data_IF_221334557522
#
_entry.id   IF_221334557522
#
_cell.length_a   1.000
_cell.length_b   1.000
_cell.length_c   1.000
_cell.angle_alpha   90.00
_cell.angle_beta   90.00
_cell.angle_gamma   90.00
#
_symmetry.space_group_name_H-M   'P 1'
#
loop_
_entity.id
_entity.type
_entity.pdbx_description
1 polymer ?
#
# COMPACT_ATOMS: atom_id res chain seq x y z
N UNK A 1 10.51 -30.23 3.31
CA UNK A 1 9.92 -29.16 3.84
C UNK A 1 11.04 -28.91 4.51
N UNK A 2 11.91 -27.21 4.53
CA UNK A 2 12.95 -26.73 5.99
C UNK A 2 12.01 -26.43 6.70
N UNK A 3 12.62 -27.02 8.42
CA UNK A 3 12.59 -26.94 9.14
C UNK A 3 13.04 -25.56 10.03
N UNK A 4 11.46 -24.79 10.06
CA UNK A 4 12.60 -23.18 10.19
C UNK A 4 12.87 -23.52 11.31
N UNK A 5 13.86 -22.86 11.76
CA UNK A 5 14.91 -22.50 13.04
C UNK A 5 14.26 -20.87 14.06
N UNK A 6 12.85 -21.52 14.73
CA UNK A 6 12.43 -19.90 15.23
C UNK A 6 13.29 -19.30 15.65
N UNK A 7 14.16 -20.04 16.96
CA UNK A 7 14.75 -19.54 18.03
C UNK A 7 16.17 -18.84 17.25
N UNK A 8 16.48 -19.37 16.37
CA UNK A 8 17.74 -18.49 15.53
C UNK A 8 17.09 -17.46 15.17
N UNK A 9 15.80 -17.21 14.06
CA UNK A 9 15.41 -16.39 13.67
C UNK A 9 14.89 -15.03 14.83
N UNK A 10 14.18 -15.49 16.35
CA UNK A 10 14.17 -14.34 17.56
C UNK A 10 15.45 -13.90 17.65
N UNK A 11 16.61 -14.72 17.91
CA UNK A 11 18.10 -14.26 18.14
C UNK A 11 18.75 -13.63 17.31
N UNK A 12 18.23 -13.49 15.74
CA UNK A 12 18.68 -12.70 14.26
C UNK A 12 18.31 -11.30 14.55
N UNK A 13 16.45 -11.50 14.95
CA UNK A 13 15.68 -10.58 14.57
C UNK A 13 15.01 -10.22 16.10
N UNK A 14 15.08 -9.87 17.04
CA UNK A 14 14.25 -9.24 17.82
C UNK A 14 12.87 -9.10 18.05
N UNK A 15 12.65 -8.11 16.78
CA UNK A 15 11.44 -7.84 16.40
C UNK A 15 10.67 -8.95 16.71
N UNK A 16 11.16 -10.25 16.24
CA UNK A 16 9.81 -11.41 15.94
C UNK A 16 9.63 -11.86 17.30
N UNK A 17 10.29 -11.51 18.28
CA UNK A 17 9.86 -11.81 19.56
C UNK A 17 8.55 -11.26 19.85
N UNK A 18 8.74 -9.76 19.82
CA UNK A 18 7.65 -8.48 19.43
C UNK A 18 6.19 -9.27 19.11
N UNK A 19 6.60 -9.22 17.71
CA UNK A 19 5.16 -9.91 17.15
C UNK A 19 4.56 -11.52 17.69
N UNK A 20 5.57 -12.03 17.66
CA UNK A 20 5.05 -13.60 18.84
C UNK A 20 4.14 -12.98 19.83
N UNK A 21 4.54 -12.28 20.90
CA UNK A 21 3.78 -11.47 22.18
C UNK A 21 2.63 -10.62 21.58
N UNK A 22 2.03 -10.82 20.76
CA UNK A 22 1.20 -9.90 19.89
C UNK A 22 0.77 -8.44 20.71
N UNK A 23 2.17 -7.74 20.72
CA UNK A 23 2.79 -6.55 20.70
C UNK A 23 2.19 -5.33 19.70
N UNK A 24 1.63 -4.46 19.80
CA UNK A 24 1.73 -3.42 18.72
C UNK A 24 3.53 -2.76 18.16
N UNK A 25 3.34 -3.05 16.88
CA UNK A 25 4.77 -3.10 16.61
C UNK A 25 4.50 -2.00 15.34
N UNK A 26 5.55 -1.15 16.04
CA UNK A 26 6.11 -0.20 14.24
C UNK A 26 7.70 -0.35 14.46
N UNK A 27 7.53 -0.48 12.67
CA UNK A 27 9.08 -1.32 12.17
C UNK A 27 9.40 0.10 11.08
N UNK A 28 10.43 0.53 11.37
CA UNK A 28 11.00 2.02 10.59
C UNK A 28 12.08 1.13 9.00
N UNK A 29 11.52 0.82 8.19
CA UNK A 29 12.46 0.09 7.20
C UNK A 29 14.21 0.90 7.67
N UNK A 30 15.36 0.41 7.85
CA UNK A 30 16.59 1.00 7.69
C UNK A 30 16.90 1.55 6.44
N UNK A 31 16.83 1.07 5.72
CA UNK A 31 16.89 0.45 4.36
C UNK A 31 16.07 1.00 2.75
N UNK A 32 15.65 2.34 3.21
CA UNK A 32 15.11 2.72 2.21
C UNK A 32 16.01 3.91 1.61
N UNK A 33 15.45 3.75 0.21
CA UNK A 33 16.63 4.16 -0.80
C UNK A 33 16.15 5.43 -1.95
N UNK A 34 16.97 5.83 -2.47
CA UNK A 34 16.47 7.06 -3.22
C UNK A 34 15.54 6.17 -4.73
N UNK A 35 14.55 6.91 -5.41
CA UNK A 35 14.03 6.21 -6.37
C UNK A 35 15.27 5.61 -7.92
N UNK A 36 16.04 6.54 -8.02
CA UNK A 36 17.31 6.00 -8.47
C UNK A 36 17.71 4.80 -8.27
N UNK A 37 17.81 4.49 -6.91
CA UNK A 37 18.32 2.79 -6.77
C UNK A 37 17.26 1.96 -6.17
N UNK A 38 16.33 2.46 -5.93
CA UNK A 38 14.99 1.55 -5.76
C UNK A 38 14.03 0.84 -7.15
N UNK A 39 14.36 2.01 -8.05
CA UNK A 39 13.33 1.70 -8.96
C UNK A 39 13.71 0.34 -10.21
N UNK A 40 14.92 0.03 -10.09
CA UNK A 40 15.65 -0.82 -10.88
C UNK A 40 15.07 -2.36 -10.15
N UNK A 41 15.11 -2.89 -8.51
CA UNK A 41 14.56 -3.84 -8.14
C UNK A 41 12.77 -4.03 -8.35
N UNK A 42 12.46 -2.88 -8.31
CA UNK A 42 10.77 -2.85 -8.65
C UNK A 42 10.65 -3.60 -9.91
N UNK A 43 11.00 -4.09 -10.72
CA UNK A 43 10.88 -4.82 -12.17
C UNK A 43 9.51 -3.57 -13.52
N UNK A 44 8.88 -2.99 -12.99
CA UNK A 44 7.84 -2.24 -13.20
C UNK A 44 8.84 -0.96 -13.69
N UNK A 45 7.93 -0.26 -14.87
CA UNK A 45 8.43 1.29 -15.49
C UNK A 45 7.57 2.03 -15.26
N UNK A 46 7.50 3.66 -15.46
CA UNK A 46 6.16 4.35 -15.68
C UNK A 46 5.58 4.04 -16.78
N UNK A 47 5.96 3.74 -18.10
CA UNK A 47 4.89 3.08 -19.06
C UNK A 47 4.33 1.63 -18.77
N UNK A 48 4.40 1.31 -17.95
CA UNK A 48 3.73 -0.04 -17.33
C UNK A 48 2.05 0.78 -16.60
N UNK A 49 2.80 1.88 -15.82
CA UNK A 49 1.49 2.70 -15.06
C UNK A 49 0.74 3.29 -16.29
N UNK A 50 1.50 3.92 -17.13
CA UNK A 50 0.57 4.88 -17.95
C UNK A 50 -0.34 3.88 -19.35
N UNK A 51 0.46 2.46 -19.34
CA UNK A 51 -0.58 1.67 -20.26
C UNK A 51 -1.53 1.16 -19.47
N UNK A 52 -1.58 0.68 -18.00
CA UNK A 52 -2.48 0.06 -16.92
C UNK A 52 -3.75 2.17 -17.04
N UNK A 53 -3.18 3.33 -16.79
CA UNK A 53 -4.45 3.93 -16.89
C UNK A 53 -4.87 3.90 -18.46
N UNK A 54 -4.40 4.04 -19.44
CA UNK A 54 -4.86 4.12 -20.65
C UNK A 54 -6.12 3.06 -20.68
N UNK A 55 -5.47 1.77 -20.19
CA UNK A 55 -6.37 0.79 -20.29
C UNK A 55 -7.56 0.74 -19.57
N UNK A 56 -7.92 1.33 -18.40
CA UNK A 56 -9.26 2.06 -17.25
C UNK A 56 -9.62 2.73 -18.34
N UNK A 57 -9.14 4.18 -19.22
CA UNK A 57 -10.20 4.91 -19.89
C UNK A 57 -10.59 3.92 -21.15
N UNK A 58 -10.18 3.11 -21.56
CA UNK A 58 -10.72 2.57 -22.40
C UNK A 58 -11.78 1.32 -22.18
N UNK A 59 -11.49 1.21 -20.72
CA UNK A 59 -13.00 0.58 -20.24
C UNK A 59 -14.03 1.07 -19.67
N UNK A 60 -13.81 2.60 -19.46
CA UNK A 60 -14.96 3.93 -18.85
C UNK A 60 -16.08 3.22 -19.67
N UNK A 61 -16.36 3.52 -20.90
CA UNK A 61 -18.09 3.26 -21.41
C UNK A 61 -18.60 2.03 -21.33
N UNK A 62 -17.33 1.01 -20.67
CA UNK A 62 -18.07 -0.29 -20.75
C UNK A 62 -18.43 -0.34 -18.96
N UNK A 63 -18.18 0.41 -18.13
CA UNK A 63 -18.22 0.56 -17.05
C UNK A 63 -19.26 1.37 -16.52
N UNK A 64 -19.63 1.83 -17.53
CA UNK A 64 -21.24 2.79 -17.43
C UNK A 64 -21.89 1.98 -17.34
N UNK A 65 -21.95 0.87 -18.58
CA UNK A 65 -22.93 0.22 -18.63
C UNK A 65 -23.23 -1.32 -17.71
N UNK A 66 -22.34 -1.84 -17.41
CA UNK A 66 -21.76 -3.00 -16.49
C UNK A 66 -22.47 -2.48 -15.12
N UNK A 67 -21.86 -1.50 -14.67
CA UNK A 67 -21.73 -1.00 -13.34
C UNK A 67 -22.52 0.83 -13.48
N UNK A 68 -23.67 0.70 -13.43
CA UNK A 68 -24.64 2.16 -13.24
C UNK A 68 -24.02 2.89 -12.02
N UNK A 69 -23.80 2.30 -11.29
CA UNK A 69 -22.97 3.48 -9.98
C UNK A 69 -22.12 4.63 -10.50
N UNK A 70 -20.74 4.17 -11.59
CA UNK A 70 -20.24 4.51 -12.20
C UNK A 70 -20.48 5.66 -13.31
N UNK A 71 -21.71 5.82 -13.50
CA UNK A 71 -22.03 6.53 -14.84
C UNK A 71 -22.44 8.13 -14.25
N UNK A 72 -22.06 8.53 -12.90
CA UNK A 72 -21.96 9.52 -12.69
C UNK A 72 -19.94 9.87 -12.47
N UNK A 73 -19.46 9.00 -12.56
CA UNK A 73 -17.81 9.75 -13.13
C UNK A 73 -17.71 9.15 -14.03
N UNK A 74 -18.77 9.15 -14.90
CA UNK A 74 -18.22 8.40 -16.34
C UNK A 74 -17.42 7.32 -16.46
N UNK A 75 -17.26 6.19 -15.91
CA UNK A 75 -16.47 5.16 -15.73
C UNK A 75 -15.03 5.24 -15.24
N UNK A 76 -15.10 6.59 -14.15
CA UNK A 76 -13.73 6.25 -13.57
C UNK A 76 -13.98 5.81 -12.39
N UNK A 77 -13.00 5.06 -11.98
CA UNK A 77 -13.20 4.81 -10.67
C UNK A 77 -12.24 5.17 -9.87
N UNK A 78 -12.51 6.67 -9.09
CA UNK A 78 -11.67 7.55 -7.76
C UNK A 78 -12.21 7.23 -6.83
N UNK A 79 -11.51 7.71 -5.82
CA UNK A 79 -12.49 8.34 -4.59
C UNK A 79 -11.90 9.37 -4.15
N UNK A 80 -12.87 10.52 -3.34
CA UNK A 80 -12.58 11.61 -2.94
C UNK A 80 -11.41 11.74 -1.97
N UNK A 81 -10.82 13.37 -1.77
CA UNK A 81 -9.58 13.46 -1.08
C UNK A 81 -10.26 14.50 -0.48
N UNK A 82 -10.39 13.78 1.31
CA UNK A 82 -10.89 15.15 2.29
C UNK A 82 -10.03 15.36 3.37
N UNK A 83 -9.94 16.01 4.12
CA UNK A 83 -9.11 17.19 4.77
C UNK A 83 -9.54 16.81 6.40
N UNK A 84 -9.28 16.08 6.91
CA UNK A 84 -9.50 15.46 8.59
C UNK A 84 -8.84 16.41 9.44
N UNK A 85 -9.07 17.84 9.58
CA UNK A 85 -8.62 19.01 10.35
C UNK A 85 -9.07 18.68 11.72
N UNK A 86 -10.01 18.16 12.56
CA UNK A 86 -10.35 17.91 13.95
C UNK A 86 -10.08 16.53 14.74
N UNK A 87 -9.29 15.61 13.84
CA UNK A 87 -9.22 14.24 13.85
C UNK A 87 -7.68 14.05 14.49
N UNK A 88 -6.46 14.70 13.68
CA UNK A 88 -5.50 15.05 13.62
C UNK A 88 -5.30 15.55 15.42
N UNK A 89 -5.91 15.97 16.64
CA UNK A 89 -5.88 16.61 17.47
C UNK A 89 -6.57 14.98 18.78
N UNK A 90 -7.32 14.26 17.83
CA UNK A 90 -7.88 13.67 18.65
C UNK A 90 -6.97 12.21 19.02
N UNK A 91 -5.91 11.89 17.76
CA UNK A 91 -5.30 11.06 17.68
C UNK A 91 -3.80 11.30 18.52
N UNK A 92 -3.61 12.10 18.98
CA UNK A 92 -2.68 12.74 19.73
C UNK A 92 -2.42 12.72 21.04
N UNK A 93 -4.10 12.79 21.35
CA UNK A 93 -4.37 12.19 23.20
C UNK A 93 -4.17 10.83 23.28
N UNK A 94 -4.28 10.18 22.55
CA UNK A 94 -4.59 8.41 22.74
C UNK A 94 -2.85 7.68 23.18
N UNK A 95 -2.00 8.44 22.14
CA UNK A 95 -0.62 8.20 22.62
C UNK A 95 0.17 8.62 23.46
#
# INVERSE_FOLDING_TARGET
MNTLDIENLVVKFPLVQRLMDLEAVTWFNPNTTTLAEGLPYVGLTQNDVAEAEARLQRFAPYLCLAFPETQQTNGIIESEVVAIPGDAERVGAAL
#
